data_IF_625997084451
#
_entry.id   IF_625997084451
#
_cell.length_a   1.000
_cell.length_b   1.000
_cell.length_c   1.000
_cell.angle_alpha   90.00
_cell.angle_beta   90.00
_cell.angle_gamma   90.00
#
_symmetry.space_group_name_H-M   'P 1'
#
loop_
_entity.id
_entity.type
_entity.pdbx_description
1 polymer ?
#
# COMPACT_ATOMS: atom_id res chain seq x y z
N UNK A 1 -21.03 -2.53 10.23
CA UNK A 1 -20.60 -2.06 9.62
C UNK A 1 -18.85 -1.82 9.25
N UNK A 2 -17.99 -2.33 8.49
CA UNK A 2 -16.28 -2.16 8.71
C UNK A 2 -15.72 -0.84 8.44
N UNK A 3 -15.62 -0.13 9.40
CA UNK A 3 -15.11 1.03 9.38
C UNK A 3 -14.16 1.90 8.32
N UNK A 4 -13.82 2.59 7.35
CA UNK A 4 -13.33 2.92 6.30
C UNK A 4 -11.68 2.94 6.74
N UNK A 5 -11.55 3.21 7.84
CA UNK A 5 -9.87 2.65 8.58
C UNK A 5 -9.77 1.26 8.36
N UNK A 6 -10.63 0.43 8.79
CA UNK A 6 -10.05 -0.88 8.68
C UNK A 6 -9.76 -1.20 7.45
N UNK A 7 -11.00 -0.87 6.45
CA UNK A 7 -10.42 -1.11 4.99
C UNK A 7 -9.16 -0.51 4.23
N UNK A 8 -8.93 0.75 4.45
CA UNK A 8 -7.44 1.71 4.39
C UNK A 8 -6.21 0.29 5.10
N UNK A 9 -6.04 0.18 6.62
CA UNK A 9 -5.16 -0.38 6.91
C UNK A 9 -5.47 -2.10 6.48
N UNK A 10 -6.50 -2.41 5.96
CA UNK A 10 -6.10 -3.83 5.15
C UNK A 10 -5.14 -3.93 4.16
N UNK A 11 -5.84 -2.94 3.09
CA UNK A 11 -5.10 -2.33 1.81
C UNK A 11 -4.16 -2.14 1.87
N UNK A 12 -3.56 -1.21 3.41
CA UNK A 12 -1.66 -0.76 3.04
C UNK A 12 -1.46 -2.32 3.73
N UNK A 13 -1.55 -3.10 4.73
CA UNK A 13 -1.05 -4.23 4.89
C UNK A 13 -0.41 -5.27 3.98
N UNK A 14 -1.64 -5.42 3.07
CA UNK A 14 -1.41 -5.89 1.27
C UNK A 14 -0.35 -5.85 0.84
N UNK A 15 -0.40 -4.72 0.25
CA UNK A 15 0.46 -3.64 -0.41
C UNK A 15 1.98 -4.02 0.66
N UNK A 16 2.06 -3.87 1.54
CA UNK A 16 3.38 -3.81 2.01
C UNK A 16 3.87 -5.43 1.96
N UNK A 17 3.08 -6.14 1.99
CA UNK A 17 3.61 -7.20 1.60
C UNK A 17 4.06 -7.84 0.20
N UNK A 18 3.44 -6.90 -0.40
CA UNK A 18 3.92 -7.33 -1.87
C UNK A 18 5.06 -6.54 -1.95
N UNK A 19 5.26 -5.65 -1.48
CA UNK A 19 6.15 -4.87 -1.89
C UNK A 19 7.67 -5.41 -0.49
N UNK A 20 7.27 -6.07 0.38
CA UNK A 20 8.44 -6.81 0.71
C UNK A 20 8.86 -8.23 0.17
N UNK A 21 8.38 -8.66 -0.80
CA UNK A 21 8.36 -9.93 -1.54
C UNK A 21 9.20 -9.00 -2.66
N UNK A 22 8.47 -8.11 -3.21
CA UNK A 22 9.00 -8.27 -5.07
C UNK A 22 9.86 -6.68 -5.00
N UNK A 23 9.64 -5.48 -4.07
CA UNK A 23 10.74 -4.66 -3.99
C UNK A 23 10.34 -3.05 -5.05
N UNK A 24 9.50 -3.44 -5.48
CA UNK A 24 8.77 -2.51 -6.33
C UNK A 24 7.72 -1.72 -6.68
N UNK A 25 7.77 -0.38 -6.44
CA UNK A 25 7.25 0.79 -5.94
C UNK A 25 6.20 0.68 -7.32
N UNK A 26 6.47 0.55 -8.93
CA UNK A 26 5.62 1.15 -9.74
C UNK A 26 4.01 -0.50 -9.49
N UNK A 27 4.92 -1.38 -8.77
CA UNK A 27 3.47 -2.18 -8.54
C UNK A 27 2.91 -2.25 -7.73
N UNK A 28 3.35 -1.33 -6.94
CA UNK A 28 2.61 -0.99 -5.37
C UNK A 28 1.38 0.24 -6.10
N UNK A 29 1.31 1.01 -6.45
CA UNK A 29 0.99 2.02 -7.67
C UNK A 29 -0.31 0.99 -8.32
N UNK A 30 -0.33 0.03 -9.41
CA UNK A 30 -0.58 -0.50 -10.04
C UNK A 30 -1.68 -1.35 -9.22
N UNK A 31 -1.16 -1.86 -8.44
CA UNK A 31 -2.35 -2.98 -7.42
C UNK A 31 -2.99 -1.81 -6.49
N UNK A 32 -2.72 -0.78 -6.05
CA UNK A 32 -3.37 0.46 -5.42
C UNK A 32 -4.53 0.60 -6.21
N UNK A 33 -4.48 1.07 -7.55
CA UNK A 33 -5.26 1.04 -8.52
C UNK A 33 -6.44 0.02 -8.97
N UNK A 34 -5.70 -1.17 -8.73
CA UNK A 34 -6.83 -2.47 -8.81
C UNK A 34 -7.49 -2.71 -7.36
N UNK A 35 -7.27 -2.20 -6.53
CA UNK A 35 -8.18 -2.17 -5.54
C UNK A 35 -9.45 -0.68 -5.13
N UNK A 36 -9.55 0.08 -6.96
CA UNK A 36 -10.58 0.99 -7.06
C UNK A 36 -10.48 2.14 -6.25
N UNK A 37 -9.25 2.38 -6.02
CA UNK A 37 -9.12 3.58 -5.60
C UNK A 37 -8.13 5.03 -6.41
N UNK A 38 -8.71 5.73 -6.28
CA UNK A 38 -8.04 7.44 -7.46
C UNK A 38 -6.71 7.61 -7.41
N UNK A 39 -5.64 7.87 -8.01
CA UNK A 39 -4.54 8.41 -8.08
C UNK A 39 -4.02 8.67 -6.81
N UNK A 40 -4.43 9.78 -6.10
CA UNK A 40 -4.00 10.43 -4.94
C UNK A 40 -3.58 9.66 -3.88
N UNK A 41 -4.63 8.38 -3.88
CA UNK A 41 -5.01 7.84 -2.70
C UNK A 41 -3.93 6.47 -2.81
N UNK A 42 -3.72 6.15 -4.41
CA UNK A 42 -2.73 5.03 -4.81
C UNK A 42 -1.00 5.53 -4.70
N UNK A 43 -1.05 6.80 -4.76
CA UNK A 43 0.29 7.41 -4.64
C UNK A 43 0.46 7.69 -3.31
N UNK A 44 -0.13 7.88 -2.30
CA UNK A 44 -0.51 7.95 -0.59
C UNK A 44 0.33 6.46 -0.40
N UNK A 45 -0.77 5.63 -0.75
CA UNK A 45 -0.77 4.57 -0.49
C UNK A 45 0.84 3.78 -0.52
N UNK A 46 1.43 4.11 -1.79
CA UNK A 46 2.54 3.57 -2.07
C UNK A 46 3.71 4.46 -1.19
N UNK A 47 3.68 5.36 -1.28
CA UNK A 47 4.44 6.04 -0.03
C UNK A 47 4.52 5.46 1.13
N UNK A 48 3.34 5.07 1.82
CA UNK A 48 2.91 4.51 3.23
C UNK A 48 3.91 3.63 3.21
N UNK A 49 3.48 2.44 2.21
CA UNK A 49 4.11 1.08 2.26
C UNK A 49 5.28 1.67 2.08
N UNK A 50 6.14 1.85 1.23
CA UNK A 50 7.58 2.35 1.03
C UNK A 50 8.35 3.11 2.59
N UNK A 51 7.54 4.25 3.16
CA UNK A 51 8.28 4.17 4.52
C UNK A 51 8.36 3.31 5.44
N UNK A 52 6.81 2.12 5.41
CA UNK A 52 6.98 0.72 6.53
C UNK A 52 7.78 0.25 6.37
N UNK A 53 8.11 -0.38 5.36
CA UNK A 53 9.39 -1.47 4.73
C UNK A 53 10.77 -0.65 5.17
N UNK A 54 10.63 0.60 4.78
CA UNK A 54 12.18 1.24 5.14
C UNK A 54 12.65 1.12 6.67
N UNK A 55 11.01 1.24 7.61
CA UNK A 55 11.27 1.06 9.04
C UNK A 55 11.39 -0.43 9.38
N UNK A 56 11.19 -1.03 9.18
CA UNK A 56 11.52 -2.72 8.98
C UNK A 56 12.80 -3.04 9.24
N UNK A 57 13.39 -2.61 7.78
CA UNK A 57 14.90 -2.91 7.39
C UNK A 57 15.86 -2.25 7.96
N UNK A 58 15.63 -1.08 9.50
CA UNK A 58 16.48 -0.31 10.02
C UNK A 58 16.32 -0.85 11.57
#
# INVERSE_FOLDING_TARGET
>A
MVSKDVIRSGRLNSLLRIYLARGNQAEIFSEAKRMGVADATAWDYTRTVIIKATKMRK
#
